data_IF_108632285124
#
_entry.id   IF_108632285124
#
_cell.length_a   1.000
_cell.length_b   1.000
_cell.length_c   1.000
_cell.angle_alpha   90.00
_cell.angle_beta   90.00
_cell.angle_gamma   90.00
#
_symmetry.space_group_name_H-M   'P 1'
#
loop_
_entity.id
_entity.type
_entity.pdbx_description
1 polymer ?
#
# COMPACT_ATOMS: atom_id res chain seq x y z
N UNK A 1 -21.14 -28.26 -15.09
CA UNK A 1 -22.24 -28.04 -16.29
C UNK A 1 -22.69 -26.52 -16.20
N UNK A 2 -21.27 -26.18 -16.61
CA UNK A 2 -20.86 -24.48 -16.92
C UNK A 2 -22.36 -23.81 -17.48
N UNK A 3 -22.65 -22.90 -16.39
CA UNK A 3 -23.91 -22.33 -16.71
C UNK A 3 -24.09 -21.27 -18.22
N UNK A 4 -25.01 -21.08 -18.41
CA UNK A 4 -25.08 -20.00 -20.14
C UNK A 4 -24.12 -18.45 -19.56
N UNK A 5 -24.73 -18.05 -18.54
CA UNK A 5 -24.36 -17.08 -17.83
C UNK A 5 -22.20 -16.30 -17.68
N UNK A 6 -21.83 -18.00 -17.42
CA UNK A 6 -20.23 -17.62 -17.72
C UNK A 6 -20.05 -17.08 -19.03
N UNK A 7 -20.21 -17.94 -19.76
CA UNK A 7 -19.49 -17.42 -21.37
C UNK A 7 -19.83 -16.35 -21.97
N UNK A 8 -21.01 -15.70 -21.73
CA UNK A 8 -21.27 -14.04 -22.03
C UNK A 8 -20.45 -13.03 -21.37
N UNK A 9 -19.89 -13.80 -19.93
CA UNK A 9 -18.94 -12.78 -19.78
C UNK A 9 -17.28 -12.67 -19.89
N UNK A 10 -16.95 -13.74 -20.59
CA UNK A 10 -15.53 -13.69 -21.05
C UNK A 10 -15.37 -13.40 -22.05
N UNK A 11 -16.55 -12.90 -22.97
CA UNK A 11 -17.23 -12.46 -24.27
C UNK A 11 -17.05 -10.69 -23.82
N UNK A 12 -17.58 -10.37 -22.82
CA UNK A 12 -17.33 -8.84 -22.52
C UNK A 12 -15.89 -8.74 -22.23
N UNK A 13 -15.45 -9.44 -21.38
CA UNK A 13 -13.88 -8.92 -20.73
C UNK A 13 -13.17 -8.78 -21.67
N UNK A 14 -13.04 -9.52 -23.02
CA UNK A 14 -12.41 -10.21 -24.11
C UNK A 14 -12.68 -8.43 -24.72
N UNK A 15 -13.70 -8.04 -24.82
CA UNK A 15 -13.37 -7.11 -25.73
C UNK A 15 -13.69 -5.67 -25.02
N UNK A 16 -13.53 -5.19 -23.95
CA UNK A 16 -13.23 -4.87 -22.71
C UNK A 16 -11.63 -4.11 -22.97
N UNK A 17 -11.00 -5.60 -22.66
CA UNK A 17 -9.59 -5.25 -22.77
C UNK A 17 -9.27 -5.46 -24.27
N UNK A 18 -9.40 -5.60 -25.61
CA UNK A 18 -9.05 -5.16 -26.67
C UNK A 18 -9.68 -3.26 -26.74
N UNK A 19 -10.44 -3.42 -26.54
CA UNK A 19 -10.65 -1.70 -25.94
C UNK A 19 -9.48 -0.98 -25.59
N UNK A 20 -8.94 -1.15 -24.23
CA UNK A 20 -7.95 -0.63 -23.11
C UNK A 20 -6.93 -0.78 -24.21
N UNK A 21 -6.24 -2.28 -24.93
CA UNK A 21 -5.00 -2.09 -26.20
C UNK A 21 -5.04 -1.25 -26.68
N UNK A 22 -6.39 -0.64 -27.35
CA UNK A 22 -6.59 -0.31 -28.62
C UNK A 22 -6.50 1.19 -28.42
N UNK A 23 -7.00 1.55 -27.08
CA UNK A 23 -6.79 2.94 -26.34
C UNK A 23 -5.43 3.19 -26.04
N UNK A 24 -4.68 2.46 -25.74
CA UNK A 24 -3.32 3.14 -25.17
C UNK A 24 -2.16 2.19 -26.19
N UNK A 25 -2.45 2.06 -27.42
CA UNK A 25 -2.08 2.12 -28.59
C UNK A 25 -1.87 3.64 -29.50
N UNK A 26 -3.52 4.23 -29.21
CA UNK A 26 -3.99 5.18 -30.46
C UNK A 26 -3.12 6.69 -29.16
N UNK A 27 -2.95 6.30 -27.83
CA UNK A 27 -2.46 7.44 -27.10
C UNK A 27 -0.79 7.30 -26.94
N UNK A 28 -0.16 6.16 -27.81
CA UNK A 28 1.37 6.01 -27.72
C UNK A 28 2.08 5.79 -26.30
N UNK A 29 0.79 5.12 -25.02
CA UNK A 29 1.19 4.83 -23.84
C UNK A 29 1.18 3.50 -23.71
N UNK A 30 2.07 3.03 -22.42
CA UNK A 30 2.30 1.73 -22.30
C UNK A 30 1.96 1.59 -20.93
N UNK A 31 1.41 0.68 -20.31
CA UNK A 31 1.54 0.06 -18.80
C UNK A 31 2.58 -0.67 -17.93
N UNK A 32 2.26 -1.28 -16.77
CA UNK A 32 3.48 -1.91 -16.32
C UNK A 32 3.93 -3.09 -16.90
N UNK A 33 2.53 -3.74 -16.98
CA UNK A 33 2.50 -4.98 -17.88
C UNK A 33 3.35 -5.30 -19.08
N UNK A 34 2.78 -4.16 -19.94
CA UNK A 34 3.49 -4.35 -21.03
C UNK A 34 4.75 -3.70 -21.53
N UNK A 35 5.18 -3.28 -20.24
CA UNK A 35 7.34 -3.37 -20.14
C UNK A 35 7.78 -4.78 -19.85
N UNK A 36 7.13 -5.58 -19.50
CA UNK A 36 7.77 -6.60 -19.21
C UNK A 36 7.40 -7.61 -20.32
N UNK A 37 6.26 -7.51 -21.47
CA UNK A 37 5.66 -8.60 -21.83
C UNK A 37 6.33 -8.06 -23.54
N UNK A 38 6.72 -6.46 -23.67
CA UNK A 38 7.13 -5.80 -24.89
C UNK A 38 9.13 -6.09 -24.64
N UNK A 39 9.57 -6.02 -23.59
CA UNK A 39 10.85 -6.24 -22.77
C UNK A 39 11.53 -7.78 -23.40
N UNK A 40 10.32 -8.82 -22.94
CA UNK A 40 10.37 -10.23 -23.19
C UNK A 40 10.28 -10.56 -24.98
N UNK A 41 9.44 -9.55 -25.93
CA UNK A 41 9.15 -9.95 -27.05
C UNK A 41 10.30 -8.98 -27.83
N UNK A 42 10.94 -8.46 -27.37
CA UNK A 42 12.09 -7.74 -27.77
C UNK A 42 13.09 -8.31 -28.33
N UNK A 43 13.18 -9.34 -26.89
CA UNK A 43 14.20 -9.93 -26.22
C UNK A 43 14.39 -11.44 -27.02
N UNK A 44 13.05 -11.99 -27.64
CA UNK A 44 12.58 -12.87 -28.22
C UNK A 44 12.94 -12.68 -29.88
N UNK A 45 12.32 -11.16 -30.54
CA UNK A 45 12.95 -11.61 -31.91
C UNK A 45 14.09 -10.41 -32.37
N UNK A 46 14.15 -9.31 -31.53
CA UNK A 46 15.85 -8.74 -31.57
C UNK A 46 17.28 -9.60 -30.56
N UNK A 47 17.11 -10.27 -31.62
CA UNK A 47 18.97 -10.67 -30.87
C UNK A 47 19.74 -10.00 -30.54
N UNK A 48 20.00 -9.09 -31.67
CA UNK A 48 20.57 -8.18 -31.91
C UNK A 48 20.77 -6.99 -30.71
N UNK A 49 19.54 -7.04 -30.36
CA UNK A 49 19.51 -6.20 -29.01
C UNK A 49 19.56 -7.01 -27.78
N UNK A 50 19.29 -8.14 -27.48
CA UNK A 50 19.60 -8.96 -26.25
C UNK A 50 20.88 -9.21 -26.42
N UNK A 51 21.82 -9.39 -27.46
CA UNK A 51 23.19 -10.01 -27.31
C UNK A 51 24.04 -8.34 -27.00
N UNK A 52 23.64 -7.04 -26.78
CA UNK A 52 24.23 -5.59 -26.57
C UNK A 52 23.76 -6.00 -24.92
N UNK A 53 22.42 -6.14 -24.29
CA UNK A 53 21.99 -6.31 -23.19
C UNK A 53 23.21 -7.45 -22.42
N UNK A 54 22.82 -8.59 -22.62
CA UNK A 54 24.08 -9.52 -22.33
C UNK A 54 25.34 -9.21 -21.86
N UNK A 55 26.11 -8.42 -23.00
CA UNK A 55 27.28 -7.66 -23.20
C UNK A 55 27.43 -6.86 -22.17
N UNK A 56 26.60 -6.08 -21.95
CA UNK A 56 26.42 -4.73 -21.13
C UNK A 56 26.19 -5.51 -19.32
N UNK A 57 25.61 -6.34 -19.56
CA UNK A 57 25.51 -6.93 -17.83
C UNK A 57 25.85 -8.64 -17.66
N UNK A 58 27.06 -8.56 -17.84
CA UNK A 58 27.77 -9.95 -17.73
C UNK A 58 27.44 -10.71 -16.38
N UNK A 59 26.82 -10.06 -15.45
CA UNK A 59 26.66 -10.46 -14.08
C UNK A 59 25.15 -10.19 -13.71
N UNK A 60 24.39 -10.65 -13.51
CA UNK A 60 23.15 -10.74 -13.13
C UNK A 60 22.87 -10.81 -11.48
N UNK A 61 22.43 -9.78 -10.70
CA UNK A 61 22.63 -10.31 -9.45
C UNK A 61 21.00 -9.96 -8.83
N UNK A 62 20.00 -10.74 -8.34
CA UNK A 62 18.68 -11.08 -7.96
C UNK A 62 18.56 -11.06 -6.66
N UNK A 63 17.77 -9.96 -5.70
CA UNK A 63 17.47 -10.33 -4.20
C UNK A 63 15.79 -9.84 -4.43
N UNK A 64 15.02 -10.99 -2.87
CA UNK A 64 13.88 -11.20 -2.96
C UNK A 64 13.37 -11.91 -4.06
N UNK A 65 14.10 -13.14 -4.57
CA UNK A 65 13.78 -14.01 -5.60
C UNK A 65 12.52 -14.97 -5.52
N UNK A 66 12.18 -14.70 -4.57
CA UNK A 66 10.73 -15.45 -4.92
C UNK A 66 9.60 -14.42 -4.89
N UNK A 67 9.71 -13.57 -4.94
CA UNK A 67 8.79 -12.44 -5.30
C UNK A 67 8.64 -12.40 -6.74
N UNK A 68 9.49 -12.95 -7.88
CA UNK A 68 9.46 -12.76 -9.01
C UNK A 68 7.90 -13.52 -9.87
N UNK A 69 7.66 -12.77 -10.73
CA UNK A 69 7.04 -13.95 -11.71
C UNK A 69 7.62 -14.45 -12.82
N UNK A 70 7.42 -15.92 -13.26
CA UNK A 70 7.23 -16.37 -14.07
C UNK A 70 7.99 -15.03 -15.86
N UNK A 71 7.23 -14.57 -15.84
CA UNK A 71 7.79 -13.81 -17.00
C UNK A 71 8.95 -12.81 -16.89
N UNK A 72 9.27 -12.27 -15.79
CA UNK A 72 10.56 -11.47 -14.94
C UNK A 72 11.59 -12.46 -15.23
N UNK A 73 11.32 -13.91 -14.82
CA UNK A 73 12.22 -15.01 -14.73
C UNK A 73 13.03 -15.37 -15.88
N UNK A 74 12.02 -15.58 -17.25
CA UNK A 74 12.45 -15.31 -18.33
C UNK A 74 13.16 -14.13 -19.16
N UNK A 75 12.75 -13.54 -18.94
CA UNK A 75 13.62 -12.21 -19.17
C UNK A 75 15.01 -12.49 -18.52
N UNK A 76 15.06 -12.48 -17.54
CA UNK A 76 16.53 -12.68 -17.01
C UNK A 76 16.76 -13.92 -17.12
N UNK A 77 16.78 -15.19 -17.31
CA UNK A 77 16.81 -15.83 -18.04
C UNK A 77 17.80 -15.90 -19.58
N UNK A 78 16.82 -15.43 -20.58
CA UNK A 78 17.17 -14.82 -21.79
C UNK A 78 18.37 -14.06 -21.71
N UNK A 79 18.55 -13.35 -20.79
CA UNK A 79 19.77 -12.11 -20.23
C UNK A 79 20.94 -12.36 -19.63
N UNK A 80 20.87 -13.90 -19.30
CA UNK A 80 21.58 -14.41 -18.49
C UNK A 80 23.12 -15.37 -19.31
N UNK A 81 21.93 -15.84 -20.10
CA UNK A 81 23.10 -16.86 -21.23
C UNK A 81 23.42 -15.68 -22.25
N UNK A 82 24.60 -16.22 -22.60
CA UNK A 82 25.44 -17.41 -22.21
C UNK A 82 26.13 -17.52 -21.38
N UNK A 83 26.67 -16.89 -20.57
CA UNK A 83 27.41 -16.65 -19.33
C UNK A 83 27.30 -17.21 -17.94
N UNK A 84 25.62 -17.54 -17.83
CA UNK A 84 25.14 -17.98 -16.85
C UNK A 84 25.54 -17.46 -15.70
N UNK A 85 25.62 -16.17 -15.58
CA UNK A 85 26.40 -15.71 -14.26
C UNK A 85 25.53 -14.62 -13.49
N UNK A 86 24.44 -15.96 -13.01
CA UNK A 86 22.99 -15.35 -12.60
C UNK A 86 22.98 -15.75 -10.81
N UNK A 87 23.08 -14.86 -9.90
CA UNK A 87 23.00 -15.03 -8.67
C UNK A 87 21.80 -14.44 -8.17
N UNK A 88 21.42 -15.14 -7.32
CA UNK A 88 20.39 -14.77 -6.48
C UNK A 88 19.76 -15.07 -5.26
N UNK A 89 19.43 -14.35 -4.52
CA UNK A 89 19.02 -14.44 -3.04
C UNK A 89 17.53 -14.48 -2.62
N UNK A 90 17.01 -15.38 -1.81
CA UNK A 90 15.71 -15.31 -1.76
C UNK A 90 15.14 -16.10 -0.15
N UNK A 91 13.78 -15.80 0.16
CA UNK A 91 13.52 -16.84 1.43
C UNK A 91 11.88 -17.09 1.05
N UNK A 92 12.06 -18.50 0.84
CA UNK A 92 10.65 -19.00 0.91
C UNK A 92 9.73 -18.53 1.56
N UNK A 93 10.00 -18.55 3.12
CA UNK A 93 8.90 -18.30 4.11
C UNK A 93 8.35 -16.84 3.76
N UNK A 94 9.33 -16.00 3.30
CA UNK A 94 9.10 -14.54 2.89
C UNK A 94 7.66 -14.46 1.56
N UNK A 95 7.41 -15.21 0.82
CA UNK A 95 6.43 -15.01 -0.23
C UNK A 95 5.29 -14.44 -0.19
N UNK A 96 5.03 -13.43 0.22
CA UNK A 96 3.78 -12.88 0.32
C UNK A 96 3.17 -12.52 -0.81
N UNK A 97 4.28 -12.18 -1.81
CA UNK A 97 3.56 -11.50 -3.08
C UNK A 97 2.76 -12.36 -4.37
N UNK A 98 2.33 -13.59 -3.79
CA UNK A 98 1.63 -14.05 -4.79
C UNK A 98 0.16 -13.53 -5.46
N UNK A 99 -0.61 -12.58 -5.00
CA UNK A 99 -1.52 -11.53 -5.76
C UNK A 99 -0.83 -11.01 -6.10
N UNK A 100 0.08 -10.51 -6.66
CA UNK A 100 0.84 -9.64 -7.77
C UNK A 100 1.71 -10.44 -8.77
N UNK A 101 1.30 -12.15 -8.59
CA UNK A 101 1.85 -13.32 -9.87
C UNK A 101 3.17 -13.53 -9.36
N UNK A 102 3.71 -13.24 -8.57
CA UNK A 102 5.09 -14.26 -8.03
C UNK A 102 4.56 -15.49 -7.96
N UNK A 103 5.62 -15.98 -8.31
CA UNK A 103 5.60 -17.85 -8.29
C UNK A 103 6.82 -18.44 -7.67
N UNK A 104 7.06 -18.56 -6.14
CA UNK A 104 7.96 -19.03 -5.42
C UNK A 104 8.60 -20.31 -5.98
N UNK A 105 7.16 -21.24 -6.78
CA UNK A 105 8.37 -22.54 -7.40
C UNK A 105 9.52 -22.57 -8.00
N UNK A 106 9.59 -21.70 -8.88
CA UNK A 106 10.64 -20.92 -9.60
C UNK A 106 12.21 -21.11 -8.08
N UNK A 107 12.32 -20.77 -7.21
CA UNK A 107 12.87 -20.13 -6.09
C UNK A 107 13.04 -21.77 -5.62
N UNK A 108 12.07 -22.54 -4.99
CA UNK A 108 12.22 -23.82 -5.11
C UNK A 108 12.84 -24.97 -5.59
N UNK A 109 11.99 -24.79 -7.09
CA UNK A 109 12.97 -25.72 -8.41
C UNK A 109 14.39 -25.59 -7.89
N UNK A 110 15.37 -24.26 -8.02
CA UNK A 110 16.78 -24.35 -7.68
C UNK A 110 16.91 -24.40 -6.63
N UNK A 111 16.26 -24.49 -5.45
CA UNK A 111 16.47 -24.54 -3.97
C UNK A 111 16.59 -26.29 -4.39
N UNK A 112 16.05 -27.17 -4.62
CA UNK A 112 15.52 -28.77 -4.19
C UNK A 112 16.45 -28.97 -5.33
N UNK A 113 16.97 -28.41 -6.73
CA UNK A 113 17.90 -28.99 -8.01
C UNK A 113 19.43 -28.52 -7.48
N UNK A 114 19.78 -27.72 -7.17
CA UNK A 114 21.00 -27.02 -6.71
C UNK A 114 21.57 -28.02 -5.29
N UNK A 115 23.00 -28.18 -5.40
CA UNK A 115 23.75 -29.21 -4.55
C UNK A 115 24.60 -27.72 -3.57
N UNK A 116 24.65 -27.96 -2.63
CA UNK A 116 25.35 -27.46 -1.26
C UNK A 116 26.35 -27.10 -1.84
N UNK A 117 27.37 -25.75 -1.94
CA UNK A 117 28.30 -24.93 -2.16
C UNK A 117 29.55 -26.47 -1.69
N UNK A 118 29.71 -26.85 -0.99
CA UNK A 118 30.78 -27.52 -0.29
C UNK A 118 31.01 -28.82 -1.34
N UNK A 119 29.88 -29.18 -1.56
CA UNK A 119 29.16 -30.63 -2.90
C UNK A 119 29.36 -30.49 -4.55
N UNK A 120 29.60 -28.97 -4.47
CA UNK A 120 29.37 -28.53 -6.05
C UNK A 120 30.67 -28.66 -6.91
N UNK A 121 30.74 -29.33 -7.68
CA UNK A 121 32.05 -29.06 -8.61
C UNK A 121 32.01 -27.70 -9.13
N UNK A 122 33.22 -27.09 -9.60
CA UNK A 122 33.20 -25.92 -10.28
C UNK A 122 32.33 -25.50 -11.23
N UNK A 123 32.04 -24.47 -11.63
CA UNK A 123 30.80 -24.22 -12.95
C UNK A 123 29.73 -24.94 -12.74
N UNK A 124 29.53 -25.58 -11.58
CA UNK A 124 28.05 -26.13 -11.40
C UNK A 124 27.10 -25.08 -10.66
N UNK A 125 25.94 -25.10 -10.90
CA UNK A 125 25.05 -24.71 -10.52
C UNK A 125 24.76 -25.17 -8.45
N UNK A 126 25.13 -24.16 -7.69
CA UNK A 126 25.23 -24.27 -6.32
C UNK A 126 24.18 -23.50 -5.69
N UNK A 127 23.90 -23.97 -4.40
CA UNK A 127 23.16 -23.22 -2.89
C UNK A 127 23.79 -23.04 -1.80
N UNK A 128 24.07 -21.81 -0.95
CA UNK A 128 24.26 -21.54 -0.08
C UNK A 128 23.22 -21.33 0.99
N UNK A 129 22.98 -21.80 2.15
CA UNK A 129 22.28 -21.43 2.98
C UNK A 129 22.70 -20.34 3.96
N UNK A 130 21.79 -18.87 4.37
CA UNK A 130 22.13 -17.85 5.25
C UNK A 130 21.48 -18.30 6.34
N UNK A 131 21.57 -19.32 7.46
CA UNK A 131 20.34 -19.49 8.36
C UNK A 131 21.01 -19.13 9.27
N UNK A 132 21.93 -18.31 9.72
CA UNK A 132 22.25 -17.25 10.86
C UNK A 132 21.77 -16.20 10.37
N UNK A 133 20.61 -15.62 11.26
CA UNK A 133 20.59 -14.25 12.15
C UNK A 133 21.24 -12.89 12.61
N UNK A 134 21.55 -11.66 12.37
CA UNK A 134 22.71 -11.29 12.90
C UNK A 134 21.36 -9.69 12.95
N UNK A 135 20.35 -9.89 12.76
CA UNK A 135 19.43 -8.34 12.92
C UNK A 135 18.59 -8.46 14.45
N UNK A 136 17.50 -9.71 14.67
CA UNK A 136 16.70 -9.91 15.52
C UNK A 136 17.93 -10.65 16.29
N UNK A 137 17.09 -10.16 17.49
CA UNK A 137 17.30 -11.44 19.03
C UNK A 137 16.42 -12.58 19.39
N UNK A 138 17.53 -13.72 20.07
CA UNK A 138 17.56 -14.44 20.00
C UNK A 138 16.07 -15.07 20.59
N UNK A 139 14.90 -14.30 21.39
CA UNK A 139 14.02 -14.87 21.84
C UNK A 139 12.96 -14.59 20.41
N UNK A 140 13.17 -13.43 19.52
CA UNK A 140 12.09 -12.91 18.83
C UNK A 140 12.42 -14.51 17.83
N UNK A 141 13.46 -14.79 17.51
CA UNK A 141 13.82 -15.66 16.24
C UNK A 141 13.29 -17.46 17.24
N UNK A 142 13.14 -17.23 18.16
CA UNK A 142 12.82 -18.81 18.87
C UNK A 142 11.45 -18.58 18.91
N UNK A 143 10.80 -17.40 18.96
CA UNK A 143 9.03 -17.05 18.94
C UNK A 143 8.75 -17.29 17.74
N UNK A 144 9.56 -16.83 16.55
CA UNK A 144 9.10 -17.11 15.19
C UNK A 144 9.32 -18.57 14.69
N UNK A 145 10.59 -19.30 15.00
CA UNK A 145 10.70 -20.74 14.48
C UNK A 145 9.70 -21.78 15.44
N UNK A 146 9.32 -21.30 16.94
CA UNK A 146 7.86 -21.97 17.32
C UNK A 146 6.74 -21.61 16.27
N UNK A 147 6.47 -20.60 16.12
CA UNK A 147 5.04 -20.25 15.23
C UNK A 147 5.20 -21.35 13.92
N UNK A 148 6.31 -20.95 13.11
CA UNK A 148 6.55 -21.44 12.07
C UNK A 148 6.65 -23.19 12.08
N UNK A 149 6.94 -23.85 12.57
CA UNK A 149 6.84 -25.24 12.89
C UNK A 149 6.08 -25.68 13.29
N UNK A 150 4.76 -24.80 13.82
CA UNK A 150 3.63 -25.20 14.50
C UNK A 150 2.68 -25.40 13.55
N UNK A 151 2.40 -24.13 11.99
CA UNK A 151 1.62 -23.64 11.57
C UNK A 151 2.26 -24.04 9.38
N UNK A 152 3.21 -24.06 9.60
CA UNK A 152 4.07 -24.55 8.16
C UNK A 152 4.24 -25.89 7.80
N UNK A 153 3.55 -26.32 7.00
CA UNK A 153 3.98 -27.46 6.13
C UNK A 153 3.36 -27.25 4.80
N UNK A 154 4.04 -28.85 4.09
CA UNK A 154 3.51 -28.74 2.68
C UNK A 154 1.74 -28.78 1.94
N UNK A 155 1.33 -28.99 2.64
CA UNK A 155 -0.10 -28.52 2.23
C UNK A 155 -0.43 -27.00 2.92
N UNK A 156 -0.11 -26.48 3.81
CA UNK A 156 -0.11 -24.74 4.00
C UNK A 156 0.94 -24.15 3.07
N UNK A 157 2.23 -24.09 2.97
CA UNK A 157 2.99 -23.41 2.68
C UNK A 157 3.95 -23.86 1.86
N UNK A 158 3.97 -25.17 1.05
CA UNK A 158 4.41 -25.92 -0.23
C UNK A 158 5.76 -26.46 0.37
N UNK A 159 6.15 -26.12 1.44
CA UNK A 159 7.22 -26.77 2.26
C UNK A 159 7.29 -26.74 3.72
N UNK A 160 7.99 -28.05 4.33
CA UNK A 160 8.15 -28.00 5.83
C UNK A 160 8.85 -27.38 6.55
N UNK A 161 9.03 -26.95 7.46
CA UNK A 161 9.85 -25.72 8.38
C UNK A 161 10.55 -26.89 9.08
N UNK A 162 11.85 -26.62 8.88
CA UNK A 162 12.86 -28.26 9.05
C UNK A 162 14.12 -27.30 9.67
N UNK A 163 15.27 -28.17 9.90
CA UNK A 163 16.60 -27.47 10.72
C UNK A 163 17.28 -26.51 9.33
N UNK A 164 16.79 -26.63 7.94
CA UNK A 164 17.47 -25.90 7.17
C UNK A 164 16.61 -24.58 7.23
N UNK A 165 15.38 -24.54 7.09
CA UNK A 165 14.60 -23.08 7.23
C UNK A 165 14.75 -22.32 8.63
N UNK A 166 14.93 -23.07 9.70
CA UNK A 166 14.94 -22.32 10.73
C UNK A 166 16.05 -21.52 10.51
N UNK A 167 15.58 -20.25 11.37
CA UNK A 167 16.13 -19.12 12.02
C UNK A 167 17.35 -19.43 13.25
N UNK A 168 18.61 -19.31 12.95
CA UNK A 168 19.55 -19.50 13.73
C UNK A 168 20.13 -18.40 14.40
N UNK A 169 19.80 -17.80 15.85
CA UNK A 169 20.83 -16.47 16.36
C UNK A 169 22.07 -16.32 16.29
N UNK A 170 22.89 -15.39 15.32
CA UNK A 170 24.38 -14.87 15.18
C UNK A 170 24.84 -14.03 15.92
N UNK A 171 23.65 -13.50 16.52
CA UNK A 171 24.28 -11.79 16.91
C UNK A 171 24.51 -11.60 18.61
N UNK A 172 25.54 -12.68 18.72
CA UNK A 172 25.49 -13.27 20.65
C UNK A 172 26.69 -12.00 20.92
N UNK A 173 27.13 -10.86 20.21
CA UNK A 173 27.73 -9.86 21.24
C UNK A 173 27.02 -8.41 21.33
N UNK A 174 25.80 -8.39 20.16
CA UNK A 174 25.26 -7.13 19.78
C UNK A 174 24.17 -7.40 20.86
N UNK A 175 23.09 -8.73 20.76
CA UNK A 175 22.42 -8.91 21.85
C UNK A 175 22.59 -9.90 22.93
N UNK A 176 23.19 -9.46 23.84
CA UNK A 176 23.66 -10.45 25.21
C UNK A 176 21.80 -11.16 25.98
N UNK A 177 22.06 -12.45 26.14
CA UNK A 177 20.69 -12.35 26.70
C UNK A 177 20.36 -11.35 28.01
N UNK A 178 19.14 -11.06 27.72
CA UNK A 178 18.30 -10.56 28.84
C UNK A 178 16.65 -11.26 29.63
N UNK A 179 16.53 -11.01 30.38
CA UNK A 179 14.86 -11.19 30.89
C UNK A 179 14.03 -10.24 30.25
N UNK A 180 12.52 -11.04 29.73
CA UNK A 180 11.61 -10.36 29.69
C UNK A 180 11.96 -9.14 28.18
N UNK A 181 12.63 -9.99 27.78
CA UNK A 181 12.72 -9.98 25.74
C UNK A 181 11.89 -10.89 25.20
N UNK A 182 11.13 -11.69 26.12
CA UNK A 182 10.25 -12.79 24.88
C UNK A 182 9.42 -12.00 24.29
N UNK A 183 8.64 -13.02 23.01
CA UNK A 183 7.43 -12.69 22.65
C UNK A 183 6.22 -12.98 22.96
N UNK A 184 5.49 -11.43 23.23
CA UNK A 184 4.08 -11.31 23.92
C UNK A 184 3.08 -11.74 23.09
N UNK A 185 2.28 -12.73 23.26
CA UNK A 185 1.10 -12.78 22.85
C UNK A 185 -0.46 -12.58 23.57
N UNK A 186 -1.23 -12.03 23.52
CA UNK A 186 -2.42 -11.24 23.75
C UNK A 186 -3.62 -11.53 23.14
N UNK A 187 -4.42 -12.14 24.05
CA UNK A 187 -5.67 -12.29 23.73
C UNK A 187 -6.74 -11.80 23.96
N UNK A 188 -7.44 -10.95 23.56
CA UNK A 188 -8.37 -9.93 23.51
C UNK A 188 -10.12 -10.44 24.05
N UNK A 189 -10.36 -11.04 25.20
CA UNK A 189 -11.92 -11.20 24.91
C UNK A 189 -12.78 -10.27 24.67
N UNK A 190 -13.44 -10.30 23.76
CA UNK A 190 -14.82 -9.76 23.28
C UNK A 190 -16.25 -9.92 23.85
N UNK A 191 -16.44 -10.10 25.26
CA UNK A 191 -17.92 -10.14 25.85
C UNK A 191 -18.59 -9.25 25.72
N UNK A 192 -19.80 -9.95 24.98
CA UNK A 192 -21.14 -8.52 24.76
C UNK A 192 -21.53 -8.12 25.60
N UNK A 193 -21.31 -7.51 26.61
CA UNK A 193 -21.76 -6.94 27.23
C UNK A 193 -22.61 -5.76 26.68
N UNK A 194 -23.99 -5.90 26.83
CA UNK A 194 -25.33 -5.03 26.04
C UNK A 194 -25.13 -3.88 26.26
N UNK A 195 -24.06 -2.96 26.91
CA UNK A 195 -24.21 -1.61 26.98
C UNK A 195 -23.41 -1.20 26.70
N UNK A 196 -22.33 -1.27 25.98
CA UNK A 196 -21.26 -0.39 24.87
C UNK A 196 -21.24 -1.49 23.48
N UNK A 197 -21.19 -1.48 22.33
CA UNK A 197 -20.85 -1.87 21.51
C UNK A 197 -19.13 -1.28 20.68
N UNK A 198 -18.72 -1.27 21.36
CA UNK A 198 -17.21 -1.42 21.00
C UNK A 198 -16.89 -1.79 19.66
N UNK A 199 -16.59 -1.52 18.82
CA UNK A 199 -16.38 -2.05 17.39
C UNK A 199 -14.37 -2.78 18.11
N UNK A 200 -14.32 -4.26 17.64
CA UNK A 200 -13.04 -4.80 17.49
C UNK A 200 -11.90 -4.20 17.14
N UNK A 201 -12.08 -3.48 16.31
CA UNK A 201 -10.53 -2.75 16.05
C UNK A 201 -10.47 -1.49 16.92
N UNK A 202 -11.43 -0.98 17.53
CA UNK A 202 -10.75 0.28 18.38
C UNK A 202 -10.77 -0.63 19.98
N UNK A 203 -10.87 -1.59 20.55
CA UNK A 203 -10.63 -2.55 21.55
C UNK A 203 -9.27 -2.91 21.23
N UNK A 204 -8.69 -3.58 20.10
CA UNK A 204 -7.64 -3.56 19.78
C UNK A 204 -6.34 -2.78 20.07
N UNK A 205 -6.74 -1.47 19.46
CA UNK A 205 -6.45 -0.22 19.09
C UNK A 205 -6.01 0.43 20.20
N UNK A 206 -6.78 0.27 21.37
CA UNK A 206 -6.41 0.64 22.74
C UNK A 206 -5.67 -0.02 23.87
N UNK A 207 -5.75 -1.16 23.53
CA UNK A 207 -5.08 -2.36 24.24
C UNK A 207 -3.72 -1.71 23.66
N UNK A 208 -3.32 -1.81 22.51
CA UNK A 208 -2.02 -1.92 21.57
C UNK A 208 -1.07 -0.44 22.10
N UNK A 209 -2.14 0.96 22.31
CA UNK A 209 -1.60 2.15 23.03
C UNK A 209 -0.92 2.40 24.31
N UNK A 210 -2.45 1.59 24.92
CA UNK A 210 -1.93 1.42 26.40
C UNK A 210 -0.52 0.45 26.48
N UNK A 211 -0.23 -0.45 26.10
CA UNK A 211 1.09 -1.75 25.96
C UNK A 211 2.35 -0.39 25.73
N UNK A 212 1.85 0.28 24.82
CA UNK A 212 2.92 0.77 24.55
C UNK A 212 3.24 2.41 25.18
N UNK A 213 2.24 2.65 25.66
CA UNK A 213 2.46 3.46 26.78
C UNK A 213 3.25 3.26 27.64
N UNK A 214 2.61 1.65 28.61
CA UNK A 214 3.33 1.28 29.48
C UNK A 214 4.66 1.23 29.12
N UNK A 215 4.88 0.69 27.45
CA UNK A 215 7.06 0.77 27.35
C UNK A 215 7.71 1.54 27.65
N UNK A 216 6.85 2.77 27.58
CA UNK A 216 7.72 3.84 27.29
C UNK A 216 8.15 4.53 29.10
N UNK A 217 6.55 4.29 29.55
CA UNK A 217 6.76 4.81 30.88
C UNK A 217 7.59 3.93 31.86
N UNK A 218 7.91 2.72 31.62
CA UNK A 218 8.52 1.81 31.91
C UNK A 218 10.39 1.49 31.17
N UNK A 219 10.33 2.92 30.35
CA UNK A 219 11.91 3.21 29.93
C UNK A 219 12.81 1.54 29.13
N UNK A 220 11.31 0.88 28.59
CA UNK A 220 11.97 -0.74 28.15
C UNK A 220 13.35 -0.25 27.74
N UNK A 221 13.96 -1.20 27.39
CA UNK A 221 15.54 -1.04 27.14
C UNK A 221 15.83 -1.81 25.63
N UNK A 222 16.00 -0.78 24.81
CA UNK A 222 16.35 -1.47 23.18
C UNK A 222 17.72 -0.85 22.81
N UNK A 223 18.61 -1.87 21.87
CA UNK A 223 19.54 -1.65 21.47
C UNK A 223 19.89 -0.16 20.37
N UNK A 224 20.36 0.94 21.08
CA UNK A 224 20.69 2.16 20.50
C UNK A 224 21.86 1.59 19.23
N UNK A 225 22.30 2.55 18.29
CA UNK A 225 23.16 2.45 17.32
C UNK A 225 24.82 2.30 17.72
N UNK A 226 24.94 2.87 18.40
CA UNK A 226 26.12 2.50 19.51
C UNK A 226 26.11 1.39 20.33
N UNK A 227 25.46 0.24 20.14
CA UNK A 227 25.70 -0.86 20.92
C UNK A 227 24.95 -0.85 21.91
N UNK A 228 24.81 0.18 22.65
CA UNK A 228 24.55 0.21 24.63
C UNK A 228 23.02 0.37 24.40
N UNK A 229 22.22 -0.41 24.99
CA UNK A 229 20.88 -0.05 25.92
C UNK A 229 20.59 0.92 26.25
N UNK A 230 19.40 2.02 25.48
CA UNK A 230 18.59 2.71 26.02
C UNK A 230 17.51 2.77 26.03
N UNK A 231 16.72 3.53 26.80
CA UNK A 231 15.49 3.30 26.48
C UNK A 231 13.77 3.18 25.70
N UNK A 232 13.70 3.09 25.53
CA UNK A 232 12.57 2.82 23.77
C UNK A 232 11.89 4.26 23.84
N UNK A 233 11.37 4.77 22.48
CA UNK A 233 11.17 5.91 22.25
C UNK A 233 10.20 5.60 21.02
N UNK A 234 8.95 6.71 20.82
CA UNK A 234 8.16 5.77 19.97
C UNK A 234 8.31 5.36 18.42
N UNK A 235 9.57 5.97 18.02
CA UNK A 235 10.05 5.99 16.71
C UNK A 235 10.60 4.35 16.74
N UNK A 236 11.07 3.79 18.01
CA UNK A 236 11.74 2.27 17.77
C UNK A 236 10.29 1.45 17.75
N UNK A 237 8.91 1.48 17.85
CA UNK A 237 7.67 0.64 17.82
C UNK A 237 7.20 1.06 16.57
N UNK A 238 6.79 0.04 15.87
CA UNK A 238 6.13 -0.19 14.64
C UNK A 238 4.98 -1.07 15.02
N UNK A 239 3.60 -0.56 14.06
CA UNK A 239 2.59 -1.50 14.59
C UNK A 239 2.67 -1.89 12.95
N UNK A 240 2.27 -3.57 12.93
CA UNK A 240 2.14 -3.90 11.33
C UNK A 240 0.83 -4.26 11.38
N UNK A 241 0.14 -3.94 10.33
CA UNK A 241 -1.42 -4.47 9.76
C UNK A 241 -1.82 -5.03 8.76
N UNK A 242 -2.25 -6.27 8.23
CA UNK A 242 -2.67 -6.76 7.31
C UNK A 242 -3.38 -5.99 6.27
N UNK A 243 -4.90 -5.23 7.09
CA UNK A 243 -4.80 -4.28 6.12
C UNK A 243 -5.59 -3.12 6.78
N UNK A 244 -4.37 -1.60 6.85
CA UNK A 244 -4.31 -0.34 7.31
C UNK A 244 -5.22 0.43 7.12
N UNK A 245 -5.78 0.85 6.16
CA UNK A 245 -6.48 1.38 5.21
C UNK A 245 -8.15 2.14 6.41
N UNK A 246 -8.80 0.54 6.99
CA UNK A 246 -9.74 0.17 7.58
C UNK A 246 -9.42 0.54 8.92
N UNK A 247 -8.24 0.60 9.43
CA UNK A 247 -8.12 0.48 10.68
C UNK A 247 -7.13 1.65 11.21
N UNK A 248 -6.61 2.25 10.86
CA UNK A 248 -5.58 3.34 10.80
C UNK A 248 -6.12 4.57 11.92
N UNK A 249 -7.31 4.75 11.34
CA UNK A 249 -7.92 5.71 12.03
C UNK A 249 -8.20 5.65 13.77
N UNK A 250 -8.69 4.59 14.01
CA UNK A 250 -8.98 4.02 15.48
C UNK A 250 -7.60 3.34 15.93
N UNK A 251 -6.81 3.22 15.16
CA UNK A 251 -5.18 3.43 16.05
C UNK A 251 -4.34 4.56 16.33
N UNK A 252 -4.75 5.80 15.14
CA UNK A 252 -4.07 7.09 15.19
C UNK A 252 -5.18 7.34 16.62
N UNK A 253 -6.19 7.62 16.42
CA UNK A 253 -7.23 8.15 17.56
C UNK A 253 -6.67 7.33 19.26
N UNK A 254 -6.61 6.02 19.37
CA UNK A 254 -6.15 5.68 20.15
C UNK A 254 -4.53 5.69 21.12
N UNK A 255 -3.53 6.01 19.69
CA UNK A 255 -2.24 6.14 19.66
C UNK A 255 -2.07 7.81 20.56
N UNK A 256 -3.07 8.89 19.94
CA UNK A 256 -3.32 10.57 20.13
C UNK A 256 -3.58 9.99 22.11
N UNK A 257 -4.62 9.72 22.30
CA UNK A 257 -5.34 9.09 23.46
C UNK A 257 -4.16 9.14 24.69
N UNK A 258 -3.41 8.46 24.05
CA UNK A 258 -2.10 7.98 25.15
C UNK A 258 -0.59 9.31 25.06
N UNK A 259 -1.37 10.41 24.28
CA UNK A 259 0.51 10.95 24.32
C UNK A 259 1.25 10.91 23.08
N UNK A 260 0.77 9.41 22.47
CA UNK A 260 1.82 9.10 21.65
C UNK A 260 2.15 9.18 19.76
N UNK A 261 3.06 10.11 19.76
CA UNK A 261 3.11 10.28 18.59
C UNK A 261 3.42 9.18 17.39
N UNK A 262 2.64 9.58 16.10
CA UNK A 262 2.35 8.07 15.07
C UNK A 262 2.55 9.01 14.11
N UNK A 263 3.42 8.20 12.85
CA UNK A 263 3.44 8.71 11.55
C UNK A 263 2.78 7.23 10.78
N UNK A 264 1.96 7.67 9.88
CA UNK A 264 1.42 6.74 8.93
C UNK A 264 2.07 6.42 7.59
N UNK A 265 2.63 5.44 6.91
CA UNK A 265 3.03 5.70 5.21
C UNK A 265 2.30 6.14 4.35
N UNK A 266 0.67 5.86 4.82
CA UNK A 266 -0.60 6.03 4.10
C UNK A 266 -1.26 7.36 4.83
N UNK A 267 -1.21 8.67 3.46
CA UNK A 267 -1.74 9.85 4.05
C UNK A 267 -3.00 9.80 3.87
N UNK A 268 -3.73 10.20 5.00
CA UNK A 268 -5.20 10.06 4.94
C UNK A 268 -5.15 10.94 3.56
N UNK A 269 -6.24 10.39 2.80
CA UNK A 269 -7.00 10.79 1.70
C UNK A 269 -6.94 12.14 1.88
N UNK A 270 -6.11 13.13 1.45
CA UNK A 270 -6.19 14.67 1.72
C UNK A 270 -7.35 15.00 1.06
N UNK A 271 -8.41 14.63 -0.04
CA UNK A 271 -9.14 14.87 -0.19
C UNK A 271 -10.60 14.65 0.39
N UNK A 272 -10.31 13.60 1.37
CA UNK A 272 -11.50 13.34 2.18
C UNK A 272 -11.74 14.19 3.61
N UNK A 273 -10.46 15.14 3.67
CA UNK A 273 -10.65 15.95 4.72
C UNK A 273 -11.32 16.46 4.71
N UNK A 274 -12.33 17.67 5.64
CA UNK A 274 -13.63 18.59 5.44
C UNK A 274 -13.03 19.91 4.94
N UNK A 275 -11.66 20.11 5.05
CA UNK A 275 -11.31 21.65 4.27
C UNK A 275 -11.02 21.37 2.91
N UNK A 276 -10.72 20.16 2.29
CA UNK A 276 -10.25 19.72 1.08
C UNK A 276 -11.28 19.58 0.04
N UNK A 277 -12.65 18.58 1.06
CA UNK A 277 -13.89 18.66 0.55
C UNK A 277 -14.47 20.05 0.08
N UNK A 278 -14.58 20.87 0.84
CA UNK A 278 -14.91 21.98 0.78
C UNK A 278 -14.71 22.76 -0.17
N UNK A 279 -13.13 23.17 -0.55
CA UNK A 279 -12.09 23.58 -1.56
C UNK A 279 -12.94 22.78 -2.67
N UNK A 280 -12.86 21.34 -2.74
CA UNK A 280 -13.70 20.61 -4.28
C UNK A 280 -14.98 21.24 -4.60
N UNK A 281 -15.95 20.78 -3.21
CA UNK A 281 -17.44 21.40 -3.44
C UNK A 281 -17.14 22.88 -4.23
N UNK A 282 -15.91 23.91 -3.43
CA UNK A 282 -16.24 25.12 -3.93
C UNK A 282 -15.82 25.55 -5.86
N UNK A 283 -15.00 24.47 -5.92
CA UNK A 283 -14.75 24.06 -7.41
C UNK A 283 -16.12 23.86 -8.37
N UNK A 284 -16.60 22.33 -7.48
CA UNK A 284 -17.69 22.03 -8.50
C UNK A 284 -18.69 23.02 -8.85
N UNK A 285 -18.95 24.05 -8.07
CA UNK A 285 -19.92 25.22 -7.76
C UNK A 285 -19.88 26.58 -8.54
N UNK A 286 -18.04 26.60 -8.76
CA UNK A 286 -17.53 27.51 -9.56
C UNK A 286 -17.54 26.75 -11.54
N UNK A 287 -17.99 25.97 -11.58
CA UNK A 287 -18.15 25.04 -12.52
C UNK A 287 -19.35 24.89 -13.22
N UNK A 288 -19.99 24.70 -12.03
CA UNK A 288 -21.89 24.71 -12.20
C UNK A 288 -22.43 24.80 -10.58
N UNK A 289 -23.02 26.03 -10.96
CA UNK A 289 -23.83 26.22 -9.22
C UNK A 289 -24.99 25.83 -8.79
N UNK A 290 -25.41 24.67 -9.90
CA UNK A 290 -27.16 24.42 -9.96
C UNK A 290 -26.79 22.99 -9.00
N UNK A 291 -25.40 22.61 -8.47
CA UNK A 291 -25.25 21.09 -7.72
C UNK A 291 -25.78 21.64 -6.14
N UNK A 292 -27.02 21.26 -6.21
CA UNK A 292 -27.30 21.53 -4.55
C UNK A 292 -26.14 21.19 -3.40
N UNK A 293 -25.85 20.04 -3.63
CA UNK A 293 -25.11 19.40 -2.83
C UNK A 293 -23.95 20.01 -2.49
N UNK A 294 -22.69 20.22 -3.67
CA UNK A 294 -21.64 21.09 -3.19
C UNK A 294 -22.15 22.66 -2.83
N UNK A 295 -23.39 22.99 -3.30
CA UNK A 295 -23.67 24.50 -3.31
C UNK A 295 -23.84 24.68 -1.53
N UNK A 296 -24.65 23.87 -0.60
CA UNK A 296 -24.80 23.50 0.31
C UNK A 296 -23.49 23.75 1.34
N UNK A 297 -22.72 22.65 0.72
CA UNK A 297 -21.86 22.46 1.58
C UNK A 297 -20.75 23.72 1.79
N UNK A 298 -20.68 24.03 0.44
CA UNK A 298 -19.63 25.52 0.85
C UNK A 298 -20.62 26.28 1.33
N UNK A 299 -21.76 26.81 1.16
CA UNK A 299 -22.72 27.34 2.13
C UNK A 299 -22.31 27.60 3.59
N UNK A 300 -23.17 26.07 4.08
CA UNK A 300 -22.55 25.96 5.37
C UNK A 300 -21.00 25.98 6.06
N UNK A 301 -19.99 25.89 5.24
CA UNK A 301 -18.64 25.67 5.78
C UNK A 301 -18.02 27.03 6.39
N UNK A 302 -17.22 26.92 7.41
CA UNK A 302 -16.52 28.21 7.89
C UNK A 302 -16.35 29.59 7.00
N UNK A 303 -16.43 29.38 6.20
CA UNK A 303 -15.76 30.28 4.92
C UNK A 303 -17.12 31.36 4.93
N UNK A 304 -18.24 31.08 4.57
CA UNK A 304 -19.73 31.85 4.28
C UNK A 304 -20.67 31.34 5.44
N UNK A 305 -20.63 30.04 6.75
CA UNK A 305 -21.17 30.29 7.53
C UNK A 305 -22.76 30.39 7.74
N UNK A 306 -23.16 30.01 6.49
CA UNK A 306 -24.93 29.91 6.63
C UNK A 306 -25.41 28.47 7.64
N UNK A 307 -26.48 29.11 8.27
CA UNK A 307 -27.28 28.09 9.39
C UNK A 307 -27.83 27.23 8.76
N UNK A 308 -28.32 26.31 9.26
CA UNK A 308 -29.68 24.95 8.81
C UNK A 308 -31.04 26.19 8.31
N UNK A 309 -31.02 26.71 9.51
CA UNK A 309 -32.19 27.92 9.43
C UNK A 309 -32.22 28.79 8.66
N UNK A 310 -31.26 29.21 8.14
CA UNK A 310 -31.20 30.24 7.01
C UNK A 310 -30.95 29.95 6.07
N UNK A 311 -30.62 28.47 5.58
CA UNK A 311 -30.60 27.61 4.27
C UNK A 311 -31.81 27.10 4.00
N UNK A 312 -32.81 27.12 5.32
CA UNK A 312 -34.57 26.54 5.09
C UNK A 312 -34.76 27.88 4.52
N UNK A 313 -35.02 29.04 5.48
CA UNK A 313 -35.87 30.28 5.25
C UNK A 313 -35.14 30.51 3.48
N UNK A 314 -34.50 30.15 3.13
CA UNK A 314 -34.03 30.61 1.29
C UNK A 314 -34.23 30.04 0.61
N UNK A 315 -34.77 27.78 1.08
CA UNK A 315 -35.68 26.97 0.46
C UNK A 315 -36.75 27.38 0.67
N UNK A 316 -37.16 27.91 0.90
CA UNK A 316 -39.09 28.22 1.52
C UNK A 316 -39.30 29.28 0.77
N UNK A 317 -38.54 30.18 -0.26
CA UNK A 317 -38.61 31.19 -1.19
C UNK A 317 -38.77 30.51 -2.35
N UNK A 318 -38.02 29.42 -2.68
CA UNK A 318 -38.47 28.50 -4.06
C UNK A 318 -38.23 27.08 -3.83
N UNK A 319 -39.76 26.40 -3.79
CA UNK A 319 -39.48 25.11 -3.54
C UNK A 319 -39.18 24.50 -4.92
N UNK A 320 -39.35 24.65 -5.84
CA UNK A 320 -39.11 23.73 -6.54
C UNK A 320 -37.96 23.84 -7.84
N UNK A 321 -37.10 24.63 -7.56
CA UNK A 321 -36.02 24.71 -8.59
C UNK A 321 -34.83 24.51 -7.92
N UNK A 322 -33.65 24.62 -8.54
CA UNK A 322 -32.29 24.22 -7.77
C UNK A 322 -32.38 24.93 -6.61
N UNK A 323 -31.63 24.60 -5.66
CA UNK A 323 -31.18 25.46 -4.66
C UNK A 323 -30.48 26.77 -4.77
N UNK A 324 -29.73 27.14 -5.95
CA UNK A 324 -29.36 28.04 -6.79
C UNK A 324 -30.08 29.28 -7.24
N UNK A 325 -31.21 28.87 -7.63
CA UNK A 325 -32.77 29.49 -7.89
C UNK A 325 -33.03 30.15 -7.09
N UNK A 326 -33.48 29.57 -5.61
CA UNK A 326 -33.81 30.02 -4.27
C UNK A 326 -32.66 31.33 -3.90
N UNK A 327 -31.40 31.09 -4.09
CA UNK A 327 -30.57 31.92 -3.59
C UNK A 327 -30.61 33.26 -4.79
N UNK A 328 -30.98 32.95 -6.07
CA UNK A 328 -31.14 34.36 -6.71
C UNK A 328 -32.55 35.52 -6.18
N UNK A 329 -33.27 34.73 -5.66
CA UNK A 329 -34.91 34.88 -5.18
C UNK A 329 -34.51 35.87 -4.04
N UNK A 330 -33.57 35.52 -3.02
CA UNK A 330 -33.15 35.63 -1.89
C UNK A 330 -32.36 37.31 -1.95
N UNK A 331 -33.03 38.44 -0.95
CA UNK A 331 -32.33 39.37 -1.42
C UNK A 331 -31.64 40.14 -0.18
N UNK A 332 -30.61 39.30 0.72
CA UNK A 332 -30.02 39.08 1.97
C UNK A 332 -28.81 39.55 1.38
N UNK A 333 -28.20 40.51 2.47
CA UNK A 333 -26.82 40.25 2.14
C UNK A 333 -26.10 39.73 2.53
N UNK A 334 -26.22 39.03 2.98
CA UNK A 334 -25.04 37.58 3.38
C UNK A 334 -24.91 36.61 1.77
N UNK A 335 -26.44 36.64 1.11
CA UNK A 335 -26.43 36.25 -0.13
C UNK A 335 -25.89 36.71 -0.48
N UNK A 336 -26.15 38.01 -0.88
CA UNK A 336 -25.77 38.96 -2.46
C UNK A 336 -23.68 39.00 -1.74
N UNK A 337 -23.11 38.78 -0.48
CA UNK A 337 -21.97 38.79 -0.72
C UNK A 337 -21.24 37.21 -1.18
N UNK A 338 -21.89 36.52 -0.96
CA UNK A 338 -21.91 35.33 -1.62
C UNK A 338 -21.48 35.09 -2.93
N UNK A 339 -22.93 35.49 -3.49
CA UNK A 339 -22.83 35.36 -5.26
C UNK A 339 -22.07 36.43 -5.50
N UNK A 340 -22.02 37.47 -5.24
CA UNK A 340 -20.36 38.24 -5.51
C UNK A 340 -18.99 37.74 -5.27
N UNK A 341 -18.81 37.10 -4.37
CA UNK A 341 -17.67 36.31 -4.34
C UNK A 341 -17.97 35.40 -5.17
N UNK A 342 -18.53 34.48 -5.92
CA UNK A 342 -18.21 33.41 -6.62
C UNK A 342 -18.62 33.68 -8.21
N UNK A 343 -18.48 35.10 -8.04
CA UNK A 343 -18.94 35.23 -9.84
C UNK A 343 -17.59 35.82 -10.23
N UNK A 344 -16.61 35.96 -8.90
CA UNK A 344 -15.37 36.40 -9.75
C UNK A 344 -14.61 35.28 -10.05
N UNK A 345 -14.44 34.16 -9.13
CA UNK A 345 -13.66 33.43 -9.83
C UNK A 345 -14.12 32.95 -11.11
N UNK A 346 -15.03 32.64 -11.65
CA UNK A 346 -15.90 32.62 -12.68
C UNK A 346 -15.67 33.21 -14.10
N UNK A 347 -15.88 34.57 -13.62
CA UNK A 347 -15.79 35.85 -14.78
C UNK A 347 -13.92 35.41 -15.16
N UNK A 348 -13.25 35.19 -14.19
CA UNK A 348 -11.49 34.56 -14.66
C UNK A 348 -11.39 33.45 -15.34
N UNK A 349 -12.03 32.64 -15.00
CA UNK A 349 -12.41 31.11 -15.72
C UNK A 349 -12.72 30.95 -17.30
N UNK A 350 -13.46 31.89 -17.19
CA UNK A 350 -14.11 31.92 -18.77
C UNK A 350 -13.27 32.57 -19.43
N UNK A 351 -12.42 34.33 -18.63
CA UNK A 351 -11.54 34.74 -19.67
C UNK A 351 -10.56 34.38 -20.25
N UNK A 352 -9.82 33.95 -18.83
CA UNK A 352 -8.43 32.76 -19.17
C UNK A 352 -8.61 31.62 -20.21
N UNK A 353 -9.90 30.91 -20.35
CA UNK A 353 -10.09 29.53 -21.43
C UNK A 353 -10.06 29.96 -22.50
N UNK A 354 -10.13 31.40 -22.68
CA UNK A 354 -10.26 31.63 -24.28
C UNK A 354 -8.50 32.07 -24.64
N UNK A 355 -7.85 32.53 -23.77
CA UNK A 355 -6.58 33.02 -23.94
C UNK A 355 -5.35 31.69 -24.02
N UNK A 356 -5.66 30.25 -23.16
CA UNK A 356 -5.44 29.45 -23.38
C UNK A 356 -5.30 28.49 -24.67
N UNK A 357 -6.26 29.06 -25.71
CA UNK A 357 -6.34 27.83 -27.01
C UNK A 357 -5.72 28.76 -28.06
N UNK A 358 -5.41 29.89 -27.83
CA UNK A 358 -4.56 30.56 -28.64
C UNK A 358 -3.25 30.28 -28.83
N UNK A 359 -2.20 30.11 -27.06
CA UNK A 359 -1.07 29.43 -26.81
C UNK A 359 -0.16 28.32 -27.14
N UNK A 360 -1.50 27.44 -27.70
CA UNK A 360 -1.11 25.71 -27.96
C UNK A 360 -0.73 25.86 -29.32
N UNK A 361 -0.75 26.87 -30.38
CA UNK A 361 -0.71 26.34 -31.76
C UNK A 361 0.77 27.31 -31.95
N UNK A 362 2.06 27.28 -31.45
CA UNK A 362 2.97 27.09 -31.75
C UNK A 362 4.00 26.12 -31.64
#
# INVERSE_FOLDING_TARGET
RDQPRSRGLGDVYKRQYQQYEAGKQRAGLIDFDDMLVYTYELFRERKDILALWQKQYPYILIDEFQDINKLQFEIVKMMALPHNNLFVVGDDDQSIYRFRLADPTIFLEKYLSYRPAAEAEEGQPRKVLLSRNFRSRREVLDGTNFVFRSVMSREMGEMDYGDDEQLYFGAEAAYPPRPGMEPELHFISVENTQEESFDRTEMEARFTARRIRQLLDEKFPVQGEDGRPRPVEPEDIVILMRSPRARLAAYTAALRRENIPCTSGESEAFFSTPEAAVMVSFLQIIDNPRQDVPLIAVLRSPVFGFTPDRLAEIRSRDREGDFYDALLADGGEDVQSFLTTLAGPVSYTHLRAHETEADIVC
#
